data_IF_037028608325
#
_entry.id   IF_037028608325
#
_cell.length_a   1.000
_cell.length_b   1.000
_cell.length_c   1.000
_cell.angle_alpha   90.00
_cell.angle_beta   90.00
_cell.angle_gamma   90.00
#
_symmetry.space_group_name_H-M   'P 1'
#
loop_
_entity.id
_entity.type
_entity.pdbx_description
1 polymer ?
#
# COMPACT_ATOMS: atom_id res chain seq x y z
N UNK A 1 44.23 -66.60 39.60
CA UNK A 1 44.91 -65.55 38.68
C UNK A 1 45.39 -64.34 38.73
N UNK A 2 45.90 -64.08 39.99
CA UNK A 2 46.28 -62.76 40.77
C UNK A 2 47.72 -62.42 40.75
N UNK A 3 48.54 -63.50 40.87
CA UNK A 3 50.16 -63.75 40.41
C UNK A 3 50.63 -63.22 38.92
N UNK A 4 49.90 -63.55 38.21
CA UNK A 4 50.26 -62.92 36.57
C UNK A 4 49.74 -61.44 36.27
N UNK A 5 48.95 -61.39 37.27
CA UNK A 5 48.97 -59.28 37.20
C UNK A 5 50.01 -58.89 38.05
N UNK A 6 51.04 -59.22 38.86
CA UNK A 6 51.73 -58.50 39.73
C UNK A 6 53.41 -58.99 38.65
N UNK A 7 53.64 -59.83 38.00
CA UNK A 7 54.67 -59.68 36.66
C UNK A 7 54.58 -58.30 35.80
N UNK A 8 53.41 -58.78 35.25
CA UNK A 8 53.35 -57.55 34.03
C UNK A 8 53.54 -55.79 34.92
N UNK A 9 54.19 -55.82 36.19
CA UNK A 9 54.23 -54.59 36.59
C UNK A 9 55.79 -54.39 36.49
N UNK A 10 56.48 -55.44 36.42
CA UNK A 10 58.07 -55.01 36.84
C UNK A 10 58.99 -54.01 36.47
N UNK A 11 58.70 -53.56 34.81
CA UNK A 11 58.78 -52.61 34.55
C UNK A 11 58.16 -51.63 34.40
N UNK A 12 58.37 -49.96 35.34
CA UNK A 12 57.60 -49.12 35.85
C UNK A 12 57.38 -48.41 34.60
N UNK A 13 58.21 -48.13 33.19
CA UNK A 13 58.55 -46.79 32.31
C UNK A 13 57.40 -47.11 31.48
N UNK A 14 57.26 -48.92 31.05
CA UNK A 14 55.83 -49.23 29.97
C UNK A 14 54.66 -48.96 30.51
N UNK A 15 54.40 -49.12 32.10
CA UNK A 15 53.11 -48.40 32.24
C UNK A 15 52.54 -46.99 32.74
N UNK A 16 53.82 -46.33 32.74
CA UNK A 16 53.67 -45.08 32.39
C UNK A 16 53.71 -44.46 31.71
N UNK A 17 53.93 -44.98 30.71
CA UNK A 17 53.75 -44.49 29.08
C UNK A 17 52.35 -45.05 28.44
N UNK A 18 51.78 -45.96 28.72
CA UNK A 18 50.46 -46.60 28.38
C UNK A 18 49.70 -45.64 29.54
N UNK A 19 49.96 -45.30 30.26
CA UNK A 19 48.95 -44.28 30.99
C UNK A 19 49.16 -42.93 30.38
N UNK A 20 49.90 -42.48 30.02
CA UNK A 20 50.39 -40.75 29.45
C UNK A 20 49.36 -41.23 27.88
N UNK A 21 49.64 -41.99 27.00
CA UNK A 21 48.92 -42.29 25.69
C UNK A 21 47.72 -42.87 26.02
N UNK A 22 47.04 -43.53 27.04
CA UNK A 22 45.19 -43.48 27.45
C UNK A 22 45.11 -42.25 28.35
N UNK A 23 45.55 -41.30 28.80
CA UNK A 23 45.12 -39.90 29.06
C UNK A 23 45.41 -39.19 27.88
N UNK A 24 45.95 -39.06 27.11
CA UNK A 24 45.98 -38.09 25.98
C UNK A 24 44.85 -38.47 24.83
N UNK A 25 44.81 -39.74 24.70
CA UNK A 25 43.55 -40.18 24.01
C UNK A 25 41.94 -40.09 24.60
N UNK A 26 42.47 -39.66 26.41
CA UNK A 26 40.95 -39.53 26.60
C UNK A 26 40.76 -37.84 26.81
N UNK A 27 41.51 -36.91 26.30
CA UNK A 27 41.85 -35.83 26.44
C UNK A 27 41.42 -34.91 24.99
N UNK A 28 42.15 -36.00 24.14
CA UNK A 28 41.04 -35.45 22.42
C UNK A 28 39.97 -36.02 22.36
N UNK A 29 39.64 -37.26 23.10
CA UNK A 29 38.18 -37.39 22.61
C UNK A 29 36.90 -36.30 23.39
N UNK A 30 37.56 -36.01 24.35
CA UNK A 30 36.71 -34.73 25.49
C UNK A 30 37.08 -33.21 24.82
N UNK A 31 37.65 -32.88 23.89
CA UNK A 31 37.95 -32.06 23.16
C UNK A 31 37.05 -31.71 22.11
N UNK A 32 36.79 -32.95 21.42
CA UNK A 32 35.88 -33.19 19.98
C UNK A 32 34.42 -33.24 20.66
N UNK A 33 33.85 -33.63 21.59
CA UNK A 33 32.72 -34.00 21.93
C UNK A 33 32.24 -32.84 22.38
N UNK A 34 32.83 -31.91 23.08
CA UNK A 34 32.56 -30.68 23.91
C UNK A 34 32.32 -29.83 21.96
N UNK A 35 33.10 -29.53 21.10
CA UNK A 35 32.47 -29.36 20.09
C UNK A 35 31.80 -29.44 19.05
N UNK A 36 31.49 -30.84 19.08
CA UNK A 36 30.27 -31.17 18.58
C UNK A 36 28.52 -31.20 19.21
N UNK A 37 29.08 -31.41 20.60
CA UNK A 37 27.94 -30.41 21.47
C UNK A 37 27.31 -29.10 21.40
N UNK A 38 28.64 -28.05 20.69
CA UNK A 38 28.36 -26.90 20.44
C UNK A 38 27.85 -26.46 19.56
N UNK A 39 28.40 -27.00 18.23
CA UNK A 39 27.64 -26.98 17.23
C UNK A 39 25.83 -27.68 16.57
N UNK A 40 25.99 -28.91 17.76
CA UNK A 40 24.87 -29.27 17.76
C UNK A 40 23.52 -27.85 18.59
N UNK A 41 23.75 -27.37 19.96
CA UNK A 41 23.14 -25.88 20.05
C UNK A 41 22.85 -24.73 19.28
N UNK A 42 24.48 -24.54 18.43
CA UNK A 42 24.12 -23.36 17.54
C UNK A 42 23.06 -23.91 16.29
N UNK A 43 23.05 -25.13 15.93
CA UNK A 43 22.25 -25.57 14.69
C UNK A 43 20.62 -25.63 15.43
N UNK A 44 20.32 -26.03 16.88
CA UNK A 44 19.16 -25.90 17.20
C UNK A 44 18.78 -24.30 16.94
N UNK A 45 19.80 -23.48 17.86
CA UNK A 45 19.26 -22.13 17.48
C UNK A 45 19.15 -21.59 16.35
N UNK A 46 20.06 -21.94 15.24
CA UNK A 46 19.79 -21.54 14.00
C UNK A 46 18.69 -21.60 13.62
N UNK A 47 17.97 -23.18 14.15
CA UNK A 47 16.65 -23.67 13.37
C UNK A 47 15.50 -22.65 14.13
N UNK A 48 15.36 -22.44 15.12
CA UNK A 48 14.61 -21.56 15.83
C UNK A 48 14.68 -20.06 15.26
N UNK A 49 16.08 -19.87 15.04
CA UNK A 49 15.52 -18.26 14.44
C UNK A 49 15.57 -18.26 13.19
N UNK A 50 15.46 -19.39 12.17
CA UNK A 50 14.49 -19.45 11.27
C UNK A 50 13.32 -19.41 11.12
N UNK A 51 12.79 -20.18 11.95
CA UNK A 51 11.16 -20.09 12.43
C UNK A 51 10.94 -18.86 12.99
N UNK A 52 11.76 -17.88 13.59
CA UNK A 52 10.92 -16.80 13.79
C UNK A 52 11.22 -15.67 12.77
N UNK A 53 12.06 -15.65 12.38
CA UNK A 53 12.14 -14.92 10.70
C UNK A 53 11.09 -15.17 9.84
N UNK A 54 10.83 -16.27 9.90
CA UNK A 54 9.38 -16.90 8.97
C UNK A 54 8.43 -16.15 9.45
N UNK A 55 8.37 -15.82 10.80
CA UNK A 55 7.05 -15.58 11.46
C UNK A 55 6.72 -13.94 11.38
N UNK A 56 8.47 -13.31 11.62
CA UNK A 56 8.37 -11.82 11.24
C UNK A 56 7.99 -11.35 9.86
N UNK A 57 8.34 -11.95 8.90
CA UNK A 57 8.01 -12.08 7.80
C UNK A 57 6.38 -12.21 7.06
N UNK A 58 5.90 -13.04 7.70
CA UNK A 58 4.65 -13.38 7.70
C UNK A 58 3.74 -11.80 8.29
N UNK A 59 3.68 -11.71 9.57
CA UNK A 59 3.51 -10.28 10.10
C UNK A 59 3.53 -9.20 9.47
N UNK A 60 5.24 -8.89 9.01
CA UNK A 60 5.31 -8.06 7.86
C UNK A 60 4.29 -7.75 6.81
N UNK A 61 4.52 -9.24 5.73
CA UNK A 61 3.47 -8.64 4.69
C UNK A 61 1.89 -8.45 5.24
N UNK A 62 1.70 -8.98 6.66
CA UNK A 62 0.03 -9.03 6.83
C UNK A 62 -0.02 -7.06 7.61
N UNK A 63 1.10 -6.55 7.96
CA UNK A 63 0.89 -4.94 8.62
C UNK A 63 0.68 -4.14 6.77
N UNK A 64 1.62 -4.69 5.81
CA UNK A 64 1.57 -3.81 4.66
C UNK A 64 -0.15 -4.03 4.09
N UNK A 65 -0.40 -5.38 4.16
CA UNK A 65 -1.68 -5.34 3.74
C UNK A 65 -2.80 -4.36 4.21
N UNK A 66 -2.58 -4.14 5.68
CA UNK A 66 -3.78 -3.55 6.54
C UNK A 66 -3.71 -2.02 5.53
N UNK A 67 -2.72 -1.40 5.38
CA UNK A 67 -2.62 -0.12 4.75
C UNK A 67 -2.86 -0.06 3.11
N UNK A 68 -2.66 -1.22 2.35
CA UNK A 68 -2.67 -1.81 0.86
C UNK A 68 -4.40 -1.60 1.18
N UNK A 69 -4.96 -2.38 2.01
CA UNK A 69 -6.72 -2.40 2.30
C UNK A 69 -7.30 -0.98 2.52
N UNK A 70 -6.75 -0.34 3.46
CA UNK A 70 -7.13 0.98 3.77
C UNK A 70 -7.18 2.12 2.45
N UNK A 71 -5.99 2.05 1.86
CA UNK A 71 -5.45 2.36 0.71
C UNK A 71 -7.12 2.05 -0.61
N UNK A 72 -7.39 0.97 -0.65
CA UNK A 72 -8.24 0.21 -1.61
C UNK A 72 -9.59 0.78 -0.97
N UNK A 73 -10.18 0.84 0.58
CA UNK A 73 -11.00 1.22 0.67
C UNK A 73 -11.47 2.91 0.40
N UNK A 74 -9.98 3.81 0.84
CA UNK A 74 -10.75 4.81 0.31
C UNK A 74 -10.55 5.55 -1.32
N UNK A 75 -9.90 4.43 -2.58
CA UNK A 75 -9.99 4.85 -3.69
C UNK A 75 -12.06 4.17 -3.87
N UNK A 76 -12.49 3.10 -3.44
CA UNK A 76 -13.54 2.66 -3.51
C UNK A 76 -14.63 4.00 -2.67
N UNK A 77 -14.34 4.42 -1.60
CA UNK A 77 -15.04 5.44 -1.17
C UNK A 77 -14.99 6.94 -2.10
N UNK A 78 -13.85 7.33 -3.02
CA UNK A 78 -13.46 8.19 -3.64
C UNK A 78 -14.41 7.97 -4.97
N UNK A 79 -14.14 7.07 -5.49
CA UNK A 79 -14.91 6.09 -6.28
C UNK A 79 -16.67 6.04 -6.64
N UNK A 80 -16.98 5.52 -5.16
CA UNK A 80 -18.81 6.13 -5.33
C UNK A 80 -18.82 7.77 -5.55
N UNK A 81 -18.54 8.37 -4.59
CA UNK A 81 -18.59 9.80 -4.10
C UNK A 81 -18.55 10.52 -6.01
N UNK A 82 -17.15 10.18 -6.80
CA UNK A 82 -17.72 10.70 -7.87
C UNK A 82 -18.63 10.48 -8.44
N UNK A 83 -19.13 9.00 -8.14
CA UNK A 83 -20.21 8.71 -9.15
C UNK A 83 -21.36 9.14 -9.09
N UNK A 84 -21.46 9.31 -7.67
CA UNK A 84 -22.83 9.40 -6.84
C UNK A 84 -22.80 11.47 -7.76
N UNK A 85 -21.53 12.18 -7.73
CA UNK A 85 -21.68 13.72 -8.60
C UNK A 85 -22.04 13.81 -9.53
N UNK A 86 -21.45 12.84 -10.51
CA UNK A 86 -21.81 12.49 -11.86
C UNK A 86 -23.13 12.32 -12.28
N UNK A 87 -23.74 11.42 -11.49
CA UNK A 87 -25.13 11.41 -11.79
C UNK A 87 -26.09 12.74 -11.03
N UNK A 88 -25.95 13.27 -10.12
CA UNK A 88 -26.31 14.22 -9.53
C UNK A 88 -25.82 15.53 -11.32
N UNK A 89 -25.11 15.80 -10.89
CA UNK A 89 -24.80 16.45 -13.08
C UNK A 89 -25.64 15.95 -13.57
N UNK A 90 -25.83 14.74 -14.02
CA UNK A 90 -26.54 14.37 -15.21
C UNK A 90 -28.22 14.91 -15.17
N UNK A 91 -29.09 14.31 -13.80
CA UNK A 91 -29.63 14.97 -13.55
C UNK A 91 -29.52 16.48 -13.31
N UNK A 92 -29.29 17.50 -12.73
CA UNK A 92 -29.15 18.58 -13.18
C UNK A 92 -29.73 19.28 -14.17
N UNK A 93 -28.37 18.50 -15.06
CA UNK A 93 -28.65 18.85 -16.58
C UNK A 93 -29.70 18.53 -17.62
N UNK A 94 -30.48 16.96 -17.49
CA UNK A 94 -31.52 17.01 -17.19
C UNK A 94 -32.87 17.91 -17.33
N UNK A 95 -32.53 18.22 -15.92
CA UNK A 95 -33.54 19.41 -14.85
C UNK A 95 -33.17 20.48 -15.97
N UNK A 96 -32.10 21.02 -16.33
CA UNK A 96 -32.11 22.39 -16.81
C UNK A 96 -32.61 22.55 -18.41
N UNK A 97 -32.25 21.37 -18.85
CA UNK A 97 -32.79 20.95 -20.75
C UNK A 97 -34.63 21.01 -20.28
N UNK A 98 -34.84 20.51 -19.28
CA UNK A 98 -36.56 20.66 -19.46
C UNK A 98 -36.97 21.56 -19.04
N UNK A 99 -36.34 22.72 -18.01
CA UNK A 99 -36.64 23.90 -18.22
C UNK A 99 -36.31 24.76 -19.24
N UNK A 100 -35.60 24.62 -20.22
CA UNK A 100 -34.88 25.30 -21.23
C UNK A 100 -35.80 24.82 -22.51
N UNK A 101 -36.60 23.66 -22.21
CA UNK A 101 -37.73 23.36 -23.32
C UNK A 101 -38.48 24.55 -23.25
N UNK A 102 -38.75 24.46 -24.90
CA UNK A 102 -39.59 25.66 -25.67
C UNK A 102 -41.22 25.29 -24.84
N UNK A 103 -41.71 23.98 -24.99
CA UNK A 103 -42.73 22.79 -23.96
C UNK A 103 -42.73 23.64 -22.93
N UNK A 104 -41.96 23.39 -22.03
CA UNK A 104 -41.90 23.65 -20.62
C UNK A 104 -42.33 25.46 -20.10
N UNK A 105 -41.66 26.08 -21.34
CA UNK A 105 -42.13 27.53 -21.11
C UNK A 105 -43.11 27.74 -21.32
N UNK A 106 -44.00 27.22 -22.39
CA UNK A 106 -45.36 27.42 -23.03
C UNK A 106 -46.27 27.05 -22.09
N UNK A 107 -46.06 25.95 -21.81
CA UNK A 107 -47.15 25.34 -20.41
C UNK A 107 -46.75 26.44 -19.32
N UNK A 108 -45.58 26.54 -18.64
CA UNK A 108 -45.43 27.64 -18.02
C UNK A 108 -46.05 29.17 -17.54
N UNK A 109 -45.77 29.54 -18.91
CA UNK A 109 -46.52 30.50 -19.44
C UNK A 109 -47.95 30.42 -19.23
N UNK A 110 -48.83 29.68 -19.69
CA UNK A 110 -50.18 29.95 -20.15
C UNK A 110 -50.60 29.27 -18.89
N UNK A 111 -50.04 28.30 -18.24
CA UNK A 111 -50.95 27.70 -17.02
C UNK A 111 -51.01 28.26 -15.19
N UNK A 112 -49.19 28.70 -15.19
CA UNK A 112 -49.32 29.65 -14.31
C UNK A 112 -49.02 31.27 -14.50
N UNK A 113 -49.00 31.40 -15.71
CA UNK A 113 -48.69 33.46 -15.97
C UNK A 113 -49.90 33.27 -16.87
N UNK A 114 -50.93 32.27 -17.11
CA UNK A 114 -52.19 32.95 -17.30
C UNK A 114 -52.14 33.56 -18.44
N UNK A 115 -50.56 33.65 -19.77
CA UNK A 115 -50.36 34.00 -20.76
C UNK A 115 -51.48 33.61 -21.58
N UNK A 116 -51.83 34.03 -22.98
CA UNK A 116 -52.31 33.62 -24.13
C UNK A 116 -50.70 33.62 -25.36
N UNK A 117 -50.56 33.29 -26.11
CA UNK A 117 -50.17 32.96 -27.59
C UNK A 117 -50.80 34.04 -28.29
N UNK A 118 -49.80 35.23 -28.94
CA UNK A 118 -50.31 36.37 -29.39
C UNK A 118 -50.73 36.13 -30.51
N UNK A 119 -50.95 36.99 -31.07
CA UNK A 119 -51.78 37.05 -32.79
C UNK A 119 -50.82 37.32 -33.56
N UNK A 120 -50.63 37.26 -34.98
CA UNK A 120 -49.69 37.40 -36.44
C UNK A 120 -49.38 39.15 -36.07
N UNK A 121 -50.52 39.63 -35.74
CA UNK A 121 -50.43 41.18 -35.92
C UNK A 121 -49.45 41.81 -34.64
N UNK A 122 -49.26 40.49 -33.60
CA UNK A 122 -49.02 41.59 -32.45
C UNK A 122 -47.21 40.84 -32.27
N UNK A 123 -46.67 40.37 -33.39
CA UNK A 123 -45.40 39.59 -33.10
C UNK A 123 -44.56 41.25 -34.11
N UNK A 124 -43.58 42.02 -33.00
CA UNK A 124 -42.87 42.59 -33.35
C UNK A 124 -41.57 41.97 -33.66
N UNK A 125 -40.79 42.02 -34.37
CA UNK A 125 -38.91 41.51 -34.56
C UNK A 125 -38.54 42.78 -34.36
N UNK A 126 -37.47 42.83 -33.33
CA UNK A 126 -36.24 43.66 -33.00
C UNK A 126 -35.00 42.59 -33.40
N UNK A 127 -34.03 43.77 -34.04
CA UNK A 127 -32.90 43.34 -34.50
C UNK A 127 -32.10 43.94 -33.34
N UNK A 128 -31.04 43.12 -33.40
CA UNK A 128 -29.95 43.08 -32.04
C UNK A 128 -28.88 42.95 -32.58
N UNK A 129 -27.91 44.20 -32.64
CA UNK A 129 -26.48 44.16 -32.97
C UNK A 129 -25.84 43.42 -32.38
N UNK A 130 -25.38 42.94 -32.64
CA UNK A 130 -24.32 41.37 -32.21
C UNK A 130 -23.25 42.56 -31.11
N UNK A 131 -23.52 42.13 -29.71
CA UNK A 131 -22.79 42.31 -28.66
C UNK A 131 -21.25 41.38 -28.65
N UNK A 132 -20.52 41.62 -29.19
CA UNK A 132 -19.37 41.46 -29.02
C UNK A 132 -18.99 40.95 -27.26
N UNK A 133 -19.39 39.60 -27.68
CA UNK A 133 -18.74 39.16 -25.99
C UNK A 133 -17.61 39.42 -25.79
N UNK A 134 -16.78 39.92 -24.88
CA UNK A 134 -15.53 40.17 -24.77
C UNK A 134 -15.44 38.75 -23.94
N UNK A 135 -14.76 37.49 -24.91
CA UNK A 135 -14.26 36.54 -23.92
C UNK A 135 -13.50 36.65 -22.69
N UNK A 136 -13.53 37.20 -21.73
CA UNK A 136 -12.93 37.04 -20.46
C UNK A 136 -11.68 36.21 -20.42
N UNK A 137 -10.35 36.40 -20.50
CA UNK A 137 -9.64 35.70 -21.09
C UNK A 137 -9.28 34.85 -19.38
N UNK A 138 -9.38 33.84 -19.46
CA UNK A 138 -9.57 33.02 -18.09
C UNK A 138 -7.81 32.78 -17.90
N UNK A 139 -7.32 33.98 -17.78
CA UNK A 139 -5.73 34.01 -17.46
C UNK A 139 -5.27 33.68 -15.92
N UNK A 140 -6.12 33.87 -15.16
CA UNK A 140 -5.40 33.60 -13.58
C UNK A 140 -5.42 32.18 -12.59
N UNK A 141 -5.74 31.23 -13.11
CA UNK A 141 -5.62 30.19 -12.46
C UNK A 141 -4.77 29.25 -12.95
N UNK A 142 -4.15 28.61 -14.50
CA UNK A 142 -3.62 27.98 -14.36
C UNK A 142 -2.10 28.69 -14.64
N UNK A 143 -1.35 29.86 -14.73
CA UNK A 143 -0.89 30.07 -14.89
C UNK A 143 -0.29 30.67 -13.14
N UNK A 144 -0.57 30.23 -12.14
CA UNK A 144 -0.59 30.22 -10.86
C UNK A 144 0.02 28.69 -10.82
N UNK A 145 -0.71 27.54 -11.04
CA UNK A 145 -0.71 26.34 -11.14
C UNK A 145 1.15 26.08 -11.32
N UNK A 146 1.20 26.15 -13.15
CA UNK A 146 2.77 26.06 -13.28
C UNK A 146 3.96 27.24 -12.58
N UNK A 147 3.78 28.12 -11.63
CA UNK A 147 4.42 28.59 -10.77
C UNK A 147 5.06 27.72 -9.64
N UNK A 148 3.61 27.01 -9.21
CA UNK A 148 3.71 26.20 -8.11
C UNK A 148 4.57 24.48 -8.43
N UNK A 149 3.96 24.35 -9.51
CA UNK A 149 4.37 23.15 -10.07
C UNK A 149 6.34 23.45 -10.35
N UNK A 150 6.49 24.64 -10.65
CA UNK A 150 8.03 24.67 -11.22
C UNK A 150 8.80 24.77 -9.91
N UNK A 151 8.66 25.06 -9.26
CA UNK A 151 8.76 25.58 -7.29
C UNK A 151 9.13 24.32 -6.62
N UNK A 152 7.88 23.06 -6.84
CA UNK A 152 8.50 21.71 -6.91
C UNK A 152 9.48 20.95 -7.41
N UNK A 153 9.55 20.76 -8.27
CA UNK A 153 11.11 20.54 -9.24
C UNK A 153 11.70 20.91 -8.85
N UNK A 154 12.04 21.77 -8.41
CA UNK A 154 13.30 22.43 -8.09
C UNK A 154 13.98 22.30 -6.50
N UNK A 155 13.42 21.21 -6.00
CA UNK A 155 12.96 21.24 -4.45
C UNK A 155 13.30 19.27 -4.36
N UNK A 156 13.14 18.63 -5.40
CA UNK A 156 13.34 17.41 -5.40
C UNK A 156 14.45 17.08 -6.94
#
# INVERSE_FOLDING_TARGET
>A
MIVAKAELNYYPEEVSEKKIIENNKKNIKKKSNKKDNKAKVIFKLACISVTVVILLVSLFILYRYENISKMRMEVNKLEKDKLELERTKSVLVTELEELKSSLKITEDAKYKLGMSYPQESQIVYVSVDDVKTESTKTNGIFSQFNKVFGLFSSLF
#
